data_IF_078838107646
#
_entry.id   IF_078838107646
#
_cell.length_a   1.000
_cell.length_b   1.000
_cell.length_c   1.000
_cell.angle_alpha   90.00
_cell.angle_beta   90.00
_cell.angle_gamma   90.00
#
_symmetry.space_group_name_H-M   'P 1'
#
loop_
_entity.id
_entity.type
_entity.pdbx_description
1 polymer ?
#
# COMPACT_ATOMS: atom_id res chain seq x y z
N UNK A 1 -27.33 20.97 -60.10
CA UNK A 1 -26.13 19.68 -60.08
C UNK A 1 -24.76 19.93 -59.01
N UNK A 2 -24.44 20.68 -58.16
CA UNK A 2 -23.01 20.90 -57.38
C UNK A 2 -23.09 20.04 -55.70
N UNK A 3 -24.41 19.28 -55.34
CA UNK A 3 -24.12 18.90 -54.21
C UNK A 3 -23.62 17.23 -54.26
N UNK A 4 -23.42 16.95 -55.42
CA UNK A 4 -22.81 15.38 -55.62
C UNK A 4 -21.47 15.74 -54.97
N UNK A 5 -20.80 16.40 -55.41
CA UNK A 5 -19.24 16.70 -55.68
C UNK A 5 -18.70 17.07 -54.22
N UNK A 6 -19.00 17.43 -53.30
CA UNK A 6 -18.52 17.38 -51.69
C UNK A 6 -19.00 16.54 -51.32
N UNK A 7 -19.77 15.54 -51.26
CA UNK A 7 -19.99 14.64 -51.11
C UNK A 7 -18.79 13.53 -50.89
N UNK A 8 -18.13 13.47 -52.34
CA UNK A 8 -16.74 13.07 -52.15
C UNK A 8 -15.78 13.08 -51.55
N UNK A 9 -15.38 14.77 -51.53
CA UNK A 9 -14.66 15.31 -51.11
C UNK A 9 -14.53 15.66 -49.13
N UNK A 10 -15.96 14.96 -48.69
CA UNK A 10 -15.68 14.73 -47.40
C UNK A 10 -15.29 13.61 -46.93
N UNK A 11 -15.40 12.29 -47.65
CA UNK A 11 -14.60 11.30 -47.53
C UNK A 11 -13.38 10.94 -47.44
N UNK A 12 -12.60 11.42 -48.28
CA UNK A 12 -11.27 11.65 -48.64
C UNK A 12 -10.40 12.31 -47.33
N UNK A 13 -11.03 13.67 -46.76
CA UNK A 13 -10.53 13.67 -45.98
C UNK A 13 -10.65 13.11 -44.60
N UNK A 14 -11.33 12.36 -44.12
CA UNK A 14 -11.56 11.63 -42.91
C UNK A 14 -10.63 10.43 -42.79
N UNK A 15 -9.81 10.01 -43.73
CA UNK A 15 -8.57 9.08 -44.03
C UNK A 15 -7.51 9.10 -43.74
N UNK A 16 -7.30 10.59 -43.79
CA UNK A 16 -5.84 11.11 -43.53
C UNK A 16 -5.61 11.88 -42.11
N UNK A 17 -6.84 11.96 -41.53
CA UNK A 17 -7.06 12.49 -40.09
C UNK A 17 -6.49 11.65 -38.66
N UNK A 18 -6.78 10.33 -39.27
CA UNK A 18 -6.43 9.09 -38.14
C UNK A 18 -4.95 9.35 -37.77
N UNK A 19 -3.85 9.53 -38.18
CA UNK A 19 -2.76 9.41 -38.52
C UNK A 19 -2.14 10.29 -37.07
N UNK A 20 -2.57 10.99 -36.68
CA UNK A 20 -2.12 12.11 -35.66
C UNK A 20 -2.87 12.03 -34.25
N UNK A 21 -3.88 11.11 -34.35
CA UNK A 21 -4.45 10.35 -33.16
C UNK A 21 -3.58 9.43 -32.33
N UNK A 22 -2.07 9.40 -32.31
CA UNK A 22 -1.70 8.96 -31.01
C UNK A 22 -2.06 8.98 -30.09
N UNK A 23 -3.16 7.96 -29.85
CA UNK A 23 -3.79 7.25 -28.57
C UNK A 23 -2.00 6.57 -27.49
N UNK A 24 -1.37 7.46 -27.44
CA UNK A 24 -0.20 6.48 -26.17
C UNK A 24 -0.78 5.91 -25.54
N UNK A 25 -1.09 4.37 -25.89
CA UNK A 25 -1.71 3.41 -25.14
C UNK A 25 -0.72 2.95 -24.04
N UNK A 26 -0.56 3.75 -22.76
CA UNK A 26 0.11 3.06 -21.62
C UNK A 26 0.02 1.90 -21.64
N UNK A 27 1.21 1.19 -21.94
CA UNK A 27 1.54 -0.66 -21.80
C UNK A 27 2.19 -0.34 -20.49
N UNK A 28 2.61 0.26 -19.59
CA UNK A 28 3.11 0.06 -18.56
C UNK A 28 1.56 -0.01 -17.18
N UNK A 29 0.45 -0.34 -17.74
CA UNK A 29 -0.49 -0.11 -16.82
C UNK A 29 -0.63 -1.99 -16.49
N UNK A 30 -0.36 -2.94 -17.47
CA UNK A 30 -1.00 -4.35 -17.64
C UNK A 30 0.46 -4.85 -17.43
N UNK A 31 1.81 -4.52 -17.33
CA UNK A 31 2.51 -5.13 -17.23
C UNK A 31 3.78 -6.17 -15.97
N UNK A 32 3.08 -5.74 -14.60
CA UNK A 32 3.72 -6.02 -13.40
C UNK A 32 3.18 -6.97 -12.69
N UNK A 33 3.46 -8.74 -13.33
CA UNK A 33 2.90 -9.63 -11.89
C UNK A 33 3.43 -9.36 -11.53
N UNK A 34 3.12 -9.07 -9.97
CA UNK A 34 4.00 -9.43 -8.79
C UNK A 34 4.84 -10.82 -8.42
N UNK A 35 5.81 -10.39 -8.80
CA UNK A 35 7.40 -11.90 -8.59
C UNK A 35 6.74 -11.80 -7.12
N UNK A 36 5.35 -13.04 -7.03
CA UNK A 36 5.84 -13.43 -5.08
C UNK A 36 6.98 -14.62 -4.97
N UNK A 37 8.12 -13.80 -4.57
CA UNK A 37 8.76 -14.51 -3.60
C UNK A 37 8.80 -15.31 -2.56
N UNK A 38 8.89 -16.43 -2.28
CA UNK A 38 8.51 -16.93 -0.69
C UNK A 38 9.28 -16.25 0.04
N UNK A 39 8.57 -15.93 0.95
CA UNK A 39 9.35 -15.12 2.29
C UNK A 39 9.96 -16.40 3.41
N UNK A 40 11.70 -15.73 3.29
CA UNK A 40 12.37 -16.92 3.58
C UNK A 40 12.52 -16.36 4.91
N UNK A 41 11.99 -17.35 5.79
CA UNK A 41 12.37 -17.28 7.14
C UNK A 41 13.80 -17.15 8.13
N UNK A 42 14.58 -15.92 8.82
CA UNK A 42 15.85 -15.78 9.58
C UNK A 42 15.90 -16.17 11.01
N UNK A 43 14.89 -15.28 11.55
CA UNK A 43 15.15 -16.17 12.31
C UNK A 43 13.49 -15.75 13.65
N UNK A 44 13.46 -16.11 14.77
CA UNK A 44 12.40 -16.40 15.45
C UNK A 44 12.26 -15.20 16.98
N UNK A 45 11.93 -14.28 16.83
CA UNK A 45 11.57 -13.56 18.34
C UNK A 45 10.63 -13.65 19.00
N UNK A 46 10.50 -13.27 19.88
CA UNK A 46 10.04 -12.85 21.20
C UNK A 46 9.09 -11.86 20.85
N UNK A 47 7.39 -11.94 21.25
CA UNK A 47 6.93 -10.57 20.68
C UNK A 47 7.21 -9.62 22.20
N UNK A 48 7.17 -10.41 23.17
CA UNK A 48 7.84 -9.12 24.71
C UNK A 48 8.96 -9.34 24.59
N UNK A 49 9.79 -10.06 24.70
CA UNK A 49 11.33 -9.84 24.86
C UNK A 49 12.20 -9.84 23.48
N UNK A 50 12.32 -8.39 22.69
CA UNK A 50 12.96 -8.81 21.64
C UNK A 50 14.45 -8.75 21.28
N UNK A 51 15.32 -9.06 22.62
CA UNK A 51 16.65 -9.87 22.83
C UNK A 51 16.51 -11.22 22.65
N UNK A 52 15.42 -12.10 22.87
CA UNK A 52 15.13 -13.68 23.05
C UNK A 52 14.94 -13.72 21.27
N UNK A 53 16.18 -14.20 20.54
CA UNK A 53 16.25 -14.22 19.22
C UNK A 53 16.47 -15.82 18.50
N UNK A 54 16.06 -17.02 18.55
CA UNK A 54 16.38 -18.09 18.00
C UNK A 54 16.45 -18.46 16.99
N UNK A 55 17.09 -19.72 15.91
CA UNK A 55 17.33 -20.19 14.98
C UNK A 55 16.10 -21.29 14.37
N UNK A 56 15.44 -21.38 15.24
CA UNK A 56 14.78 -22.61 15.39
C UNK A 56 12.82 -22.10 15.71
N UNK A 57 12.21 -22.61 15.54
CA UNK A 57 10.80 -22.22 15.73
C UNK A 57 10.35 -22.76 17.54
N UNK A 58 9.98 -22.29 18.40
CA UNK A 58 9.59 -22.62 19.83
C UNK A 58 9.09 -21.65 20.34
N UNK A 59 9.43 -22.16 22.01
CA UNK A 59 8.67 -20.78 22.88
C UNK A 59 9.84 -19.96 23.72
N UNK A 60 9.44 -18.77 24.07
CA UNK A 60 10.31 -17.91 24.56
C UNK A 60 10.53 -18.61 26.44
N UNK A 61 12.13 -18.52 26.60
CA UNK A 61 12.33 -19.09 27.84
C UNK A 61 12.15 -18.20 28.80
N UNK A 62 12.33 -16.85 28.57
CA UNK A 62 11.30 -15.96 29.46
C UNK A 62 10.02 -16.13 30.08
N UNK A 63 9.37 -15.94 28.97
CA UNK A 63 7.95 -15.48 29.31
C UNK A 63 6.99 -17.12 28.86
N UNK A 64 7.48 -18.18 28.26
CA UNK A 64 6.91 -19.23 27.41
C UNK A 64 5.68 -18.77 26.15
N UNK A 65 5.74 -17.72 25.55
CA UNK A 65 4.94 -17.17 24.51
C UNK A 65 5.42 -17.73 23.22
N UNK A 66 4.81 -18.04 22.78
CA UNK A 66 5.50 -18.92 21.05
C UNK A 66 5.91 -17.38 20.56
N UNK A 67 7.23 -18.10 19.77
CA UNK A 67 8.23 -17.19 18.83
C UNK A 67 7.68 -16.77 17.62
N UNK A 68 7.84 -15.51 16.88
CA UNK A 68 7.29 -14.98 15.86
C UNK A 68 8.92 -15.12 14.60
N UNK A 69 8.32 -15.87 13.61
CA UNK A 69 9.12 -16.11 12.74
C UNK A 69 9.35 -14.13 12.07
N UNK A 70 10.64 -14.02 11.36
CA UNK A 70 10.75 -13.18 10.89
C UNK A 70 11.44 -13.63 9.89
N UNK A 71 10.82 -12.61 9.01
CA UNK A 71 11.34 -13.07 7.04
C UNK A 71 12.36 -11.80 6.54
N UNK A 72 13.50 -12.59 5.99
CA UNK A 72 14.45 -11.70 5.44
C UNK A 72 13.94 -10.53 4.37
N UNK A 73 12.86 -10.76 3.65
CA UNK A 73 11.97 -9.98 2.55
C UNK A 73 10.84 -10.31 3.05
N UNK A 74 10.34 -9.81 4.36
CA UNK A 74 9.04 -8.75 4.16
C UNK A 74 8.64 -8.06 3.10
N UNK A 75 7.64 -8.53 1.78
CA UNK A 75 7.90 -7.60 0.68
C UNK A 75 7.21 -6.58 1.44
N UNK A 76 7.99 -4.99 1.64
CA UNK A 76 7.40 -4.08 2.31
C UNK A 76 5.98 -3.95 2.06
N UNK A 77 5.05 -3.85 2.53
CA UNK A 77 3.62 -3.42 2.95
C UNK A 77 4.35 -2.00 2.65
N UNK A 78 3.85 -1.79 1.09
CA UNK A 78 4.04 -0.61 0.95
C UNK A 78 2.86 0.22 1.56
N UNK A 79 3.09 0.66 2.75
CA UNK A 79 2.61 1.92 4.08
C UNK A 79 2.46 2.54 2.75
N UNK A 80 1.51 2.94 1.93
CA UNK A 80 1.52 4.32 1.56
C UNK A 80 1.57 5.71 2.13
N UNK A 81 2.88 6.01 2.33
CA UNK A 81 3.25 6.75 3.31
C UNK A 81 2.49 8.36 2.44
N UNK A 82 0.83 8.43 3.06
CA UNK A 82 0.35 9.65 2.21
C UNK A 82 1.13 10.90 3.06
N UNK A 83 1.42 12.13 2.43
CA UNK A 83 2.42 13.47 3.10
C UNK A 83 1.24 13.50 3.93
N UNK A 84 0.05 13.31 4.55
CA UNK A 84 -0.42 14.02 5.03
C UNK A 84 -0.41 13.16 6.73
N UNK A 85 0.07 13.56 7.93
CA UNK A 85 0.95 13.32 9.20
C UNK A 85 -0.94 12.76 9.30
N UNK A 86 -1.29 11.52 9.70
CA UNK A 86 -2.44 11.15 10.25
C UNK A 86 -2.07 10.74 11.72
N UNK A 87 -2.44 11.24 12.85
CA UNK A 87 -1.88 10.34 14.03
C UNK A 87 -3.97 10.68 14.69
N UNK A 88 -3.74 9.27 15.37
CA UNK A 88 -5.25 9.26 16.15
C UNK A 88 -4.72 9.66 17.68
N UNK A 89 -5.70 10.71 18.12
CA UNK A 89 -5.61 10.95 19.22
C UNK A 89 -6.98 10.89 20.37
N UNK A 90 -6.83 10.69 21.83
CA UNK A 90 -7.48 10.27 22.75
C UNK A 90 -8.59 11.60 22.62
N UNK A 91 -9.79 11.56 22.74
CA UNK A 91 -10.89 12.92 23.21
C UNK A 91 -10.27 13.65 24.57
N UNK A 92 -9.87 12.70 25.30
CA UNK A 92 -9.87 12.75 26.83
C UNK A 92 -8.46 13.29 27.32
N UNK A 93 -7.63 12.19 26.48
CA UNK A 93 -6.03 11.89 26.45
C UNK A 93 -5.81 12.48 25.60
N UNK A 94 -5.28 13.62 25.42
CA UNK A 94 -4.24 14.18 23.80
C UNK A 94 -3.49 14.30 24.27
N UNK A 95 -2.44 13.71 24.81
CA UNK A 95 -0.95 13.75 25.20
C UNK A 95 -1.05 11.36 24.40
N UNK A 96 -1.99 11.07 24.52
CA UNK A 96 -2.07 10.11 23.30
C UNK A 96 -2.00 9.68 22.38
N UNK A 97 -1.09 9.65 21.74
CA UNK A 97 -0.74 9.53 19.86
C UNK A 97 -0.50 8.25 19.37
N UNK A 98 -1.47 7.37 18.74
CA UNK A 98 -0.86 6.78 17.79
C UNK A 98 -0.82 6.83 16.51
N UNK A 99 0.26 5.73 15.70
CA UNK A 99 0.09 5.61 13.75
C UNK A 99 -0.99 4.96 13.32
N UNK A 100 -1.54 4.32 14.58
CA UNK A 100 -2.84 3.13 13.90
C UNK A 100 -4.24 3.70 14.44
N UNK A 101 -5.35 3.03 14.00
CA UNK A 101 -6.60 2.96 14.81
C UNK A 101 -6.91 2.13 15.78
N UNK A 102 -7.06 2.61 16.73
CA UNK A 102 -7.54 1.73 18.07
C UNK A 102 -8.04 2.25 19.03
N UNK A 103 -8.24 1.69 20.38
CA UNK A 103 -8.59 2.17 21.64
C UNK A 103 -7.30 2.85 22.79
N UNK A 104 -7.68 3.85 23.48
CA UNK A 104 -7.12 4.36 24.29
C UNK A 104 -6.47 3.42 25.39
N UNK A 105 -5.39 3.46 25.77
CA UNK A 105 -4.61 2.61 26.68
C UNK A 105 -4.90 2.57 28.21
N UNK A 106 -5.35 4.11 28.60
CA UNK A 106 -5.74 4.89 29.12
C UNK A 106 -7.46 4.62 29.80
N UNK A 107 -8.15 4.69 29.12
CA UNK A 107 -9.67 4.91 29.19
C UNK A 107 -10.42 3.89 28.63
N UNK A 108 -9.99 2.81 27.39
CA UNK A 108 -10.21 2.29 26.51
C UNK A 108 -10.94 2.75 25.15
N UNK A 109 -11.50 4.15 25.34
CA UNK A 109 -12.31 5.10 24.36
C UNK A 109 -11.99 4.98 22.75
N UNK A 110 -12.52 4.71 21.56
CA UNK A 110 -11.89 5.09 20.11
C UNK A 110 -10.88 6.41 19.99
N UNK A 111 -10.00 6.04 19.71
CA UNK A 111 -9.33 7.32 19.16
C UNK A 111 -9.63 7.87 17.85
N UNK A 112 -9.72 9.19 17.90
CA UNK A 112 -10.22 9.82 17.00
C UNK A 112 -8.85 10.17 15.69
N UNK A 113 -9.69 9.67 14.60
CA UNK A 113 -8.55 10.37 13.37
C UNK A 113 -8.28 12.40 13.09
N UNK A 114 -6.86 12.68 13.64
CA UNK A 114 -6.31 14.17 13.18
C UNK A 114 -6.04 14.11 11.93
N UNK A 115 -6.22 14.77 10.78
CA UNK A 115 -5.33 14.93 9.96
C UNK A 115 -4.81 16.41 10.08
N UNK A 116 -3.08 16.43 10.09
CA UNK A 116 -2.44 17.90 9.95
C UNK A 116 -2.12 18.19 8.29
N UNK A 117 -3.53 19.40 8.22
CA UNK A 117 -2.84 19.80 7.14
C UNK A 117 -1.76 20.94 6.91
#
# INVERSE_FOLDING_TARGET
MKRWKYISTAFLAAALGLSLFGCATDRDYYGRKPVTRAPTIVNYSCPVHPEVVQATPGYCSKCGAALRANYADSPGVSVRTSPVATYYSCPNHPEINQATAGFCSKCGMPLRLYEVR
#
